data_IF_452692085281
#
_entry.id   IF_452692085281
#
_cell.length_a   1.000
_cell.length_b   1.000
_cell.length_c   1.000
_cell.angle_alpha   90.00
_cell.angle_beta   90.00
_cell.angle_gamma   90.00
#
_symmetry.space_group_name_H-M   'P 1'
#
loop_
_entity.id
_entity.type
_entity.pdbx_description
1 polymer ?
#
# COMPACT_ATOMS: atom_id res chain seq x y z
N UNK A 1 9.92 20.48 4.44
CA UNK A 1 8.44 20.73 4.60
C UNK A 1 7.57 19.70 4.06
N UNK A 2 6.62 19.25 5.10
CA UNK A 2 5.65 17.89 4.39
C UNK A 2 5.25 18.28 3.41
N UNK A 3 4.99 17.46 2.35
CA UNK A 3 4.27 17.68 1.14
C UNK A 3 3.04 16.92 1.72
N UNK A 4 1.99 17.18 0.64
CA UNK A 4 0.42 16.19 0.39
C UNK A 4 -0.46 15.71 1.32
N UNK A 5 -1.65 16.62 2.00
CA UNK A 5 -2.57 16.24 2.04
C UNK A 5 -3.21 14.91 0.88
N UNK A 6 -2.93 13.98 1.05
CA UNK A 6 -3.46 12.92 -0.07
C UNK A 6 -4.74 13.11 0.36
N UNK A 7 -5.41 13.74 -1.01
CA UNK A 7 -6.88 14.19 -1.20
C UNK A 7 -7.76 12.89 -1.03
N UNK A 8 -7.97 11.87 -0.26
CA UNK A 8 -8.03 11.15 -0.48
C UNK A 8 -8.22 9.98 0.68
N UNK A 9 -9.12 10.33 1.29
CA UNK A 9 -9.88 10.39 2.84
C UNK A 9 -9.36 8.61 3.03
N UNK A 10 -9.33 7.68 3.75
CA UNK A 10 -9.17 6.54 4.10
C UNK A 10 -10.65 6.11 3.88
N UNK A 11 -11.53 6.71 4.37
CA UNK A 11 -12.99 6.33 4.24
C UNK A 11 -13.59 5.87 3.00
N UNK A 12 -12.75 6.34 1.77
CA UNK A 12 -12.78 5.86 0.05
C UNK A 12 -12.40 5.07 0.10
N UNK A 13 -11.53 4.20 0.45
CA UNK A 13 -10.65 3.33 -0.06
C UNK A 13 -11.53 2.15 -0.07
N UNK A 14 -11.94 1.21 -0.71
CA UNK A 14 -12.76 -0.06 -0.64
C UNK A 14 -11.26 -1.48 -1.07
N UNK A 15 -10.83 -1.75 -0.33
CA UNK A 15 -10.20 -3.34 -0.32
C UNK A 15 -10.86 -4.16 -1.72
N UNK A 16 -10.54 -4.24 -3.04
CA UNK A 16 -10.45 -5.33 -3.94
C UNK A 16 -10.06 -6.52 -3.96
N UNK A 17 -8.56 -6.17 -3.23
CA UNK A 17 -7.93 -7.54 -4.02
C UNK A 17 -6.63 -7.56 -2.53
N UNK A 18 -6.46 -8.72 -2.24
CA UNK A 18 -5.20 -9.40 -1.57
C UNK A 18 -4.59 -10.09 -2.16
N UNK A 19 -3.04 -10.22 -2.56
CA UNK A 19 -2.14 -10.81 -2.83
C UNK A 19 -1.06 -11.35 -1.90
N UNK A 20 -0.65 -12.70 -1.67
CA UNK A 20 0.83 -13.23 -1.03
C UNK A 20 1.77 -12.31 -2.15
N UNK A 21 2.53 -11.97 -1.26
CA UNK A 21 4.32 -11.79 -2.28
C UNK A 21 4.85 -13.08 -2.15
N UNK A 22 6.05 -13.14 -2.88
CA UNK A 22 7.41 -13.93 -2.48
C UNK A 22 8.25 -13.55 -1.59
N UNK A 23 8.29 -11.79 -1.20
CA UNK A 23 9.21 -11.41 -0.54
C UNK A 23 8.77 -11.45 0.96
N UNK A 24 9.75 -11.59 2.05
CA UNK A 24 9.50 -11.64 3.63
C UNK A 24 9.79 -10.39 3.44
N UNK A 25 8.90 -9.72 4.93
CA UNK A 25 9.06 -8.39 5.48
C UNK A 25 10.84 -8.74 5.93
N UNK A 26 11.46 -7.33 5.76
CA UNK A 26 12.56 -7.17 6.46
C UNK A 26 12.93 -7.02 7.67
N UNK A 27 11.80 -7.26 8.39
CA UNK A 27 11.78 -6.52 9.70
C UNK A 27 11.30 -7.96 10.76
N UNK A 28 10.59 -8.61 10.11
CA UNK A 28 10.29 -10.42 11.08
C UNK A 28 10.50 -11.50 10.44
N UNK A 29 11.02 -11.08 9.43
CA UNK A 29 10.98 -12.38 8.03
C UNK A 29 9.49 -13.43 7.47
N UNK A 30 8.86 -12.52 7.83
CA UNK A 30 7.01 -13.56 7.85
C UNK A 30 6.76 -12.99 6.31
N UNK A 31 5.47 -13.56 5.79
CA UNK A 31 4.96 -12.82 4.54
C UNK A 31 4.89 -11.47 4.63
N UNK A 32 4.48 -11.30 3.29
CA UNK A 32 4.15 -9.69 3.02
C UNK A 32 3.22 -10.07 2.35
N UNK A 33 2.36 -9.04 2.28
CA UNK A 33 0.71 -9.03 1.50
C UNK A 33 0.17 -7.93 0.76
N UNK A 34 0.24 -7.93 -0.49
CA UNK A 34 -0.26 -6.51 -0.90
C UNK A 34 -1.55 -6.55 -1.20
N UNK A 35 -2.17 -5.46 -0.97
CA UNK A 35 -3.55 -4.91 -0.78
C UNK A 35 -3.77 -4.00 -1.66
N UNK A 36 -4.65 -4.51 -2.65
CA UNK A 36 -5.02 -3.41 -4.00
C UNK A 36 -6.28 -3.02 -3.41
N UNK A 37 -6.01 -1.76 -3.54
CA UNK A 37 -7.54 -0.37 -2.51
C UNK A 37 -8.01 0.10 -4.14
N UNK A 38 -8.80 0.11 -3.98
CA UNK A 38 -9.84 1.48 -5.15
C UNK A 38 -10.10 2.51 -4.43
N UNK A 39 -10.01 3.80 -5.09
CA UNK A 39 -10.77 5.16 -4.72
C UNK A 39 -10.92 5.20 -5.74
N UNK A 40 -12.09 6.84 -5.72
CA UNK A 40 -12.98 6.75 -6.85
C UNK A 40 -12.49 7.38 -7.92
N UNK A 41 -11.19 7.83 -7.98
CA UNK A 41 -10.37 8.22 -8.94
C UNK A 41 -8.92 7.22 -9.41
N UNK A 42 -8.39 6.32 -8.72
CA UNK A 42 -7.37 5.74 -9.06
C UNK A 42 -7.22 4.21 -8.09
N UNK A 43 -6.74 3.15 -8.17
CA UNK A 43 -6.03 2.54 -7.68
C UNK A 43 -4.94 2.19 -6.89
N UNK A 44 -4.92 2.48 -5.78
CA UNK A 44 -3.86 2.65 -4.28
C UNK A 44 -3.53 1.02 -4.18
N UNK A 45 -2.16 0.88 -4.05
CA UNK A 45 -1.19 -0.24 -3.16
C UNK A 45 -0.80 -0.07 -1.60
N UNK A 46 -1.57 -0.81 -1.18
CA UNK A 46 -0.66 -0.79 0.13
C UNK A 46 0.38 -2.42 0.28
N UNK A 47 1.62 -1.98 0.99
CA UNK A 47 2.55 -3.19 1.25
C UNK A 47 2.56 -3.63 2.99
N UNK A 48 1.53 -4.66 3.23
CA UNK A 48 1.58 -4.90 4.66
C UNK A 48 2.52 -6.07 4.88
N UNK A 49 2.97 -6.50 6.10
CA UNK A 49 3.45 -7.60 6.75
C UNK A 49 2.14 -8.47 7.54
N UNK A 50 1.77 -9.86 7.24
CA UNK A 50 1.29 -10.54 7.72
C UNK A 50 1.51 -10.81 9.36
N UNK A 51 2.13 -10.45 9.84
CA UNK A 51 2.57 -10.57 11.43
C UNK A 51 3.54 -9.44 12.24
N UNK A 52 3.49 -8.47 11.57
CA UNK A 52 4.27 -7.20 12.15
C UNK A 52 3.41 -5.83 11.85
N UNK A 53 3.58 -4.66 12.51
CA UNK A 53 3.51 -3.27 12.38
C UNK A 53 3.54 -3.05 10.89
N UNK A 54 4.32 -3.52 9.50
CA UNK A 54 5.28 -3.16 8.96
C UNK A 54 3.98 -2.91 7.63
N UNK A 55 3.66 -1.35 7.56
CA UNK A 55 2.57 -1.33 6.56
C UNK A 55 3.23 -0.31 5.31
N UNK A 56 2.76 -0.17 4.02
CA UNK A 56 3.74 1.06 3.17
C UNK A 56 2.41 1.10 2.30
N UNK A 57 2.93 2.25 1.91
CA UNK A 57 1.21 3.09 0.51
C UNK A 57 2.55 2.80 -0.50
N UNK A 58 2.52 2.15 -1.56
CA UNK A 58 3.08 1.96 -3.04
C UNK A 58 2.76 3.43 -3.70
N UNK A 59 3.35 4.61 -3.45
CA UNK A 59 3.06 5.99 -3.86
C UNK A 59 2.90 5.62 -5.62
N UNK A 60 2.23 5.99 -6.39
CA UNK A 60 2.50 6.08 -8.21
C UNK A 60 3.90 6.79 -8.19
N UNK A 61 4.96 5.67 -8.75
CA UNK A 61 5.93 6.62 -9.43
C UNK A 61 5.96 7.80 -10.49
N UNK A 62 5.69 8.99 -9.83
CA UNK A 62 5.93 9.89 -11.00
C UNK A 62 7.27 10.07 -11.67
N UNK A 63 7.22 9.25 -12.75
CA UNK A 63 7.82 8.91 -13.99
C UNK A 63 9.10 10.68 -14.09
N UNK A 64 9.90 10.69 -13.44
CA UNK A 64 10.44 11.64 -13.95
C UNK A 64 11.45 11.92 -15.55
N UNK A 65 10.62 12.28 -16.17
CA UNK A 65 10.90 12.14 -17.58
C UNK A 65 11.74 13.48 -17.66
#
# INVERSE_FOLDING_TARGET
MYTKDSKVKDEDLVLIETQDMDEKCGKCGSKLILKVFWSKEDYQHKIECSKCDLAVWRSPKKSYD
#
